data_IF_899266736585
#
_entry.id   IF_899266736585
#
_cell.length_a   1.000
_cell.length_b   1.000
_cell.length_c   1.000
_cell.angle_alpha   90.00
_cell.angle_beta   90.00
_cell.angle_gamma   90.00
#
_symmetry.space_group_name_H-M   'P 1'
#
loop_
_entity.id
_entity.type
_entity.pdbx_description
1 polymer ?
#
# COMPACT_ATOMS: atom_id res chain seq x y z
N UNK A 1 -0.14 -32.36 -44.12
CA UNK A 1 0.01 -30.21 -43.97
C UNK A 1 -1.41 -30.24 -43.31
N UNK A 2 -0.58 -29.16 -42.18
CA UNK A 2 -1.59 -29.07 -40.75
C UNK A 2 -1.75 -27.77 -41.33
N UNK A 3 -2.66 -26.96 -40.93
CA UNK A 3 -2.38 -25.34 -40.26
C UNK A 3 -2.83 -25.65 -38.74
N UNK A 4 -1.72 -24.55 -38.71
CA UNK A 4 -1.20 -24.27 -37.17
C UNK A 4 -2.66 -23.39 -36.70
N UNK A 5 -2.77 -23.70 -35.23
CA UNK A 5 -3.70 -22.68 -34.45
C UNK A 5 -2.69 -21.76 -33.86
N UNK A 6 -2.62 -20.25 -33.94
CA UNK A 6 -2.03 -19.35 -33.38
C UNK A 6 -2.72 -19.14 -31.62
N UNK A 7 -2.11 -19.69 -30.90
CA UNK A 7 -2.32 -19.32 -29.21
C UNK A 7 -1.65 -18.12 -29.46
N UNK A 8 -2.89 -16.85 -28.35
CA UNK A 8 -2.69 -15.70 -28.30
C UNK A 8 -2.62 -15.36 -26.86
N UNK A 9 -0.92 -15.50 -26.44
CA UNK A 9 -0.02 -15.45 -25.44
C UNK A 9 0.07 -13.85 -25.06
N UNK A 10 -1.05 -13.84 -23.56
CA UNK A 10 -1.31 -12.80 -22.97
C UNK A 10 0.16 -12.32 -22.76
N UNK A 11 0.81 -11.35 -22.75
CA UNK A 11 1.87 -10.42 -22.11
C UNK A 11 1.89 -10.07 -20.35
N UNK A 12 2.12 -11.19 -19.29
CA UNK A 12 2.24 -10.93 -17.82
C UNK A 12 3.09 -10.38 -17.36
N UNK A 13 4.47 -9.96 -17.69
CA UNK A 13 5.29 -9.40 -16.94
C UNK A 13 5.27 -7.79 -17.07
N UNK A 14 4.66 -7.37 -18.13
CA UNK A 14 4.63 -6.31 -18.23
C UNK A 14 3.18 -5.13 -17.36
N UNK A 15 2.11 -6.29 -17.47
CA UNK A 15 1.57 -5.24 -16.25
C UNK A 15 1.86 -5.17 -15.09
N UNK A 16 2.59 -6.03 -14.38
CA UNK A 16 3.13 -5.79 -13.22
C UNK A 16 4.51 -4.68 -12.79
N UNK A 17 4.83 -3.61 -14.05
CA UNK A 17 5.22 -2.93 -13.56
C UNK A 17 4.35 -1.57 -14.33
N UNK A 18 3.27 -1.81 -14.31
CA UNK A 18 2.26 -0.75 -14.85
C UNK A 18 1.65 -0.06 -13.55
N UNK A 19 1.33 -1.14 -12.81
CA UNK A 19 0.57 -0.87 -11.59
C UNK A 19 1.44 0.26 -10.49
N UNK A 20 2.83 0.43 -10.92
CA UNK A 20 4.10 0.69 -10.11
C UNK A 20 4.75 1.96 -10.38
N UNK A 21 4.51 2.30 -11.95
CA UNK A 21 5.67 2.72 -12.80
C UNK A 21 5.04 3.61 -14.54
N UNK A 22 4.05 2.65 -15.37
CA UNK A 22 3.92 3.41 -16.60
C UNK A 22 2.87 4.10 -16.81
N UNK A 23 3.31 5.73 -17.12
CA UNK A 23 2.63 6.66 -17.82
C UNK A 23 2.70 7.78 -18.37
N UNK A 24 1.91 7.00 -19.55
CA UNK A 24 2.05 8.39 -20.48
C UNK A 24 0.75 8.64 -21.16
N UNK A 25 0.42 10.26 -21.08
CA UNK A 25 -0.99 10.88 -21.09
C UNK A 25 -1.19 10.73 -22.89
N UNK A 26 -2.45 10.22 -23.19
CA UNK A 26 -2.99 11.20 -24.19
C UNK A 26 -4.45 12.19 -24.09
N UNK A 27 -3.88 13.23 -24.46
CA UNK A 27 -4.72 14.62 -24.19
C UNK A 27 -6.36 13.96 -24.77
N UNK A 28 -7.14 14.58 -24.37
CA UNK A 28 -8.00 14.78 -24.81
C UNK A 28 -8.72 15.85 -23.48
N UNK A 29 -9.29 16.95 -24.06
CA UNK A 29 -10.03 18.15 -23.91
C UNK A 29 -10.87 18.05 -22.76
N UNK A 30 -10.89 18.42 -21.60
CA UNK A 30 -12.16 18.46 -20.61
C UNK A 30 -12.81 19.40 -20.02
N UNK A 31 -13.68 19.98 -20.04
CA UNK A 31 -14.44 21.24 -19.95
C UNK A 31 -14.08 21.05 -18.04
N UNK A 32 -14.29 22.06 -17.43
CA UNK A 32 -14.41 22.12 -15.58
C UNK A 32 -15.58 21.45 -15.28
N UNK A 33 -16.12 20.87 -14.98
CA UNK A 33 -17.23 20.63 -14.19
C UNK A 33 -17.32 21.09 -12.31
N UNK A 34 -17.65 22.03 -11.92
CA UNK A 34 -17.60 22.91 -10.93
C UNK A 34 -17.76 21.92 -9.66
N UNK A 35 -16.84 21.92 -8.38
CA UNK A 35 -17.05 20.72 -7.32
C UNK A 35 -18.48 20.83 -7.18
N UNK A 36 -19.15 19.58 -7.31
CA UNK A 36 -20.02 19.05 -6.52
C UNK A 36 -19.68 18.76 -5.11
N UNK A 37 -20.60 19.90 -3.91
CA UNK A 37 -20.70 19.80 -2.27
C UNK A 37 -20.54 18.12 -2.35
N UNK A 38 -19.14 17.97 -1.60
CA UNK A 38 -19.87 16.52 -0.47
C UNK A 38 -20.87 16.77 0.36
N UNK A 39 -21.82 16.55 0.28
CA UNK A 39 -22.87 16.61 1.50
C UNK A 39 -21.44 15.30 2.79
N UNK A 40 -20.92 16.25 3.42
CA UNK A 40 -21.17 15.07 4.82
C UNK A 40 -21.77 14.16 5.03
N UNK A 41 -21.87 13.10 4.96
CA UNK A 41 -22.95 11.76 5.23
C UNK A 41 -22.45 11.88 6.71
N UNK A 42 -23.51 12.43 7.59
CA UNK A 42 -22.95 12.57 9.13
C UNK A 42 -23.44 11.15 9.47
N UNK A 43 -22.17 9.98 9.32
CA UNK A 43 -22.31 8.74 10.06
C UNK A 43 -23.17 8.61 11.07
N UNK A 44 -24.26 7.45 10.96
CA UNK A 44 -25.12 7.35 11.66
C UNK A 44 -24.32 6.86 12.82
N UNK A 45 -23.91 7.14 14.22
CA UNK A 45 -23.61 6.13 15.39
C UNK A 45 -24.10 5.35 15.85
N UNK A 46 -23.37 3.89 14.99
CA UNK A 46 -24.03 2.54 15.42
C UNK A 46 -23.47 2.81 16.74
N UNK A 47 -24.01 1.81 17.39
CA UNK A 47 -24.57 1.59 18.71
C UNK A 47 -23.28 1.22 19.85
N UNK A 48 -23.13 1.79 20.49
CA UNK A 48 -22.45 1.26 21.95
C UNK A 48 -21.71 0.19 22.11
N UNK A 49 -20.07 -0.24 21.76
CA UNK A 49 -19.29 -0.97 22.52
C UNK A 49 -18.77 -0.15 23.36
N UNK A 50 -18.58 -0.60 25.17
CA UNK A 50 -17.95 -0.16 26.19
C UNK A 50 -16.71 0.23 25.20
N UNK A 51 -16.50 1.75 25.54
CA UNK A 51 -14.95 2.61 25.07
C UNK A 51 -14.24 1.19 25.63
N UNK A 52 -12.77 1.12 24.81
CA UNK A 52 -11.84 0.39 25.56
C UNK A 52 -11.09 1.13 26.89
N UNK A 53 -11.13 0.59 27.82
CA UNK A 53 -10.59 1.02 29.03
C UNK A 53 -9.12 1.16 29.39
N UNK A 54 -7.91 0.53 28.44
CA UNK A 54 -6.88 1.02 28.63
C UNK A 54 -6.30 0.65 26.93
N UNK A 55 -5.38 0.99 26.84
CA UNK A 55 -4.13 0.51 25.01
C UNK A 55 -4.41 0.01 25.08
N UNK A 56 -3.92 -1.26 25.74
CA UNK A 56 -3.78 -2.97 25.30
C UNK A 56 -5.27 -3.41 24.76
N UNK A 57 -6.19 -2.83 25.53
CA UNK A 57 -7.76 -3.67 25.42
C UNK A 57 -8.48 -2.80 23.95
N UNK A 58 -7.70 -1.59 23.73
CA UNK A 58 -7.72 -0.97 22.22
C UNK A 58 -7.26 -1.50 21.06
N UNK A 59 -5.66 -2.09 21.39
CA UNK A 59 -5.07 -2.71 20.50
C UNK A 59 -5.55 -3.87 20.20
N UNK A 60 -5.99 -4.70 21.47
CA UNK A 60 -6.65 -6.24 21.64
C UNK A 60 -8.41 -5.72 20.22
N UNK A 61 -8.69 -5.00 20.78
CA UNK A 61 -10.41 -4.80 20.04
C UNK A 61 -9.71 -4.67 18.36
N UNK A 62 -8.07 -3.90 17.79
CA UNK A 62 -8.21 -3.30 16.34
C UNK A 62 -7.98 -5.05 15.96
N UNK A 63 -7.09 -5.62 16.61
CA UNK A 63 -6.29 -7.30 16.23
C UNK A 63 -7.86 -8.31 16.30
N UNK A 64 -8.72 -7.98 16.79
CA UNK A 64 -9.49 -8.99 16.94
C UNK A 64 -10.92 -8.31 16.05
N UNK A 65 -11.22 -6.87 15.24
CA UNK A 65 -11.46 -6.66 14.25
C UNK A 65 -10.96 -7.02 13.06
N UNK A 66 -10.27 -7.09 12.68
CA UNK A 66 -9.12 -7.09 11.43
C UNK A 66 -9.18 -9.03 11.22
N UNK A 67 -9.19 -9.21 12.57
CA UNK A 67 -9.53 -11.18 12.49
C UNK A 67 -11.26 -11.12 11.81
N UNK A 68 -12.00 -10.58 12.50
CA UNK A 68 -13.24 -10.65 12.10
C UNK A 68 -13.60 -9.96 10.57
N UNK A 69 -12.68 -9.31 9.57
CA UNK A 69 -12.97 -8.40 8.65
C UNK A 69 -12.07 -9.77 7.57
N UNK A 70 -11.03 -10.43 7.80
CA UNK A 70 -10.79 -11.25 7.75
C UNK A 70 -11.62 -12.79 7.35
N UNK A 71 -11.99 -13.51 8.20
CA UNK A 71 -12.77 -14.22 7.79
C UNK A 71 -14.15 -13.86 6.99
N UNK A 72 -15.13 -12.54 7.25
CA UNK A 72 -16.03 -11.94 6.53
C UNK A 72 -15.80 -12.12 5.02
N UNK A 73 -14.60 -11.45 4.73
CA UNK A 73 -13.97 -11.41 3.35
C UNK A 73 -13.63 -13.53 3.24
N UNK A 74 -13.24 -13.66 4.03
CA UNK A 74 -12.67 -15.54 3.39
C UNK A 74 -13.99 -15.93 3.07
N UNK A 75 -15.09 -16.22 3.73
CA UNK A 75 -16.61 -16.13 3.34
C UNK A 75 -17.23 -15.59 2.69
N UNK A 76 -17.30 -14.63 1.93
CA UNK A 76 -18.17 -13.86 1.46
C UNK A 76 -17.30 -13.25 0.13
N UNK A 77 -15.93 -13.28 -0.10
CA UNK A 77 -15.27 -13.40 -1.04
C UNK A 77 -14.41 -11.30 -0.22
N UNK A 78 -13.66 -11.57 -1.64
CA UNK A 78 -12.86 -9.96 -1.72
C UNK A 78 -12.88 -8.75 -2.59
N UNK A 79 -12.93 -8.01 -2.41
CA UNK A 79 -12.73 -6.94 -3.86
C UNK A 79 -11.58 -7.25 -4.39
N UNK A 80 -12.14 -7.66 -6.22
CA UNK A 80 -10.89 -7.90 -6.63
C UNK A 80 -9.59 -7.01 -7.60
N UNK A 81 -8.91 -6.73 -6.79
CA UNK A 81 -8.67 -5.41 -7.57
C UNK A 81 -7.47 -5.97 -8.76
N UNK A 82 -7.48 -5.91 -9.60
CA UNK A 82 -7.13 -5.77 -11.19
C UNK A 82 -5.79 -4.83 -11.20
N UNK A 83 -4.94 -5.03 -11.19
CA UNK A 83 -3.42 -4.50 -10.93
C UNK A 83 -2.91 -4.10 -12.39
N UNK A 84 -2.46 -3.01 -12.88
CA UNK A 84 -2.15 -2.53 -13.85
C UNK A 84 -2.93 -2.13 -15.52
N UNK A 85 -4.95 -2.08 -14.85
CA UNK A 85 -6.02 -2.06 -15.82
C UNK A 85 -6.68 -0.65 -15.25
N UNK A 86 -6.52 0.17 -16.02
CA UNK A 86 -7.67 1.64 -16.41
C UNK A 86 -8.82 1.76 -14.82
N UNK A 87 -8.64 2.22 -13.64
CA UNK A 87 -9.92 1.61 -12.83
C UNK A 87 -9.83 0.78 -12.15
N UNK A 88 -9.05 -0.22 -11.97
CA UNK A 88 -8.65 -1.19 -10.94
C UNK A 88 -8.02 -0.52 -9.54
N UNK A 89 -6.80 -0.53 -10.01
CA UNK A 89 -6.63 -0.13 -8.31
C UNK A 89 -6.25 1.40 -8.55
N UNK A 90 -6.34 2.77 -9.13
CA UNK A 90 -6.43 3.93 -9.07
C UNK A 90 -7.53 4.55 -9.42
N UNK A 91 -8.06 5.67 -8.79
CA UNK A 91 -9.29 6.67 -9.20
C UNK A 91 -8.58 6.83 -10.38
N UNK A 92 -9.72 7.10 -10.89
CA UNK A 92 -9.95 7.49 -12.42
C UNK A 92 -10.07 8.75 -12.68
N UNK A 93 -10.26 9.87 -11.29
CA UNK A 93 -9.83 11.25 -11.53
C UNK A 93 -8.40 11.63 -11.15
N UNK A 94 -8.13 11.18 -9.53
CA UNK A 94 -7.23 11.83 -9.08
C UNK A 94 -6.09 10.84 -9.20
N UNK A 95 -6.08 9.33 -10.05
CA UNK A 95 -4.69 8.55 -10.37
C UNK A 95 -4.26 8.36 -8.62
N UNK A 96 -4.99 8.15 -7.82
CA UNK A 96 -4.51 7.82 -6.33
C UNK A 96 -4.84 6.30 -6.08
N UNK A 97 -4.38 5.74 -5.28
CA UNK A 97 -4.72 4.15 -5.19
C UNK A 97 -6.08 4.67 -4.46
N UNK A 98 -6.94 3.60 -4.70
CA UNK A 98 -8.37 3.53 -4.53
C UNK A 98 -8.42 2.57 -2.91
N UNK A 99 -9.30 3.81 -2.18
CA UNK A 99 -9.97 2.85 -1.18
C UNK A 99 -11.17 2.41 -1.37
N UNK A 100 -10.44 0.93 -0.91
CA UNK A 100 -11.21 0.00 -1.11
C UNK A 100 -12.30 -0.39 0.14
N UNK A 101 -12.36 0.80 1.37
CA UNK A 101 -13.27 1.05 2.32
C UNK A 101 -14.90 0.98 1.07
N UNK A 102 -14.86 1.58 0.23
CA UNK A 102 -15.89 1.92 -0.24
C UNK A 102 -16.77 0.97 -1.28
N UNK A 103 -15.92 -0.15 -1.35
CA UNK A 103 -16.74 -1.10 -2.17
C UNK A 103 -16.84 -2.05 -1.28
N UNK A 104 -16.85 -2.24 0.40
CA UNK A 104 -17.56 -3.50 0.97
C UNK A 104 -18.78 -3.46 1.15
N UNK A 105 -19.53 -2.89 1.29
CA UNK A 105 -21.10 -3.23 1.41
C UNK A 105 -21.44 -3.82 -0.13
N UNK A 106 -20.93 -3.62 -1.54
CA UNK A 106 -21.07 -4.34 -2.48
C UNK A 106 -20.93 -5.83 -2.37
N UNK A 107 -19.60 -6.31 -1.67
CA UNK A 107 -19.72 -7.65 -1.23
C UNK A 107 -20.33 -7.71 -0.52
N UNK A 108 -20.61 -7.71 0.84
CA UNK A 108 -22.15 -8.49 1.69
C UNK A 108 -21.99 -7.09 2.73
N UNK A 109 -23.12 -7.32 3.47
CA UNK A 109 -23.12 -6.57 4.81
C UNK A 109 -22.69 -6.91 6.28
N UNK A 110 -22.16 -7.93 5.92
CA UNK A 110 -21.24 -8.75 6.88
C UNK A 110 -19.70 -8.05 6.72
N UNK A 111 -19.49 -7.90 5.43
CA UNK A 111 -18.06 -7.60 5.02
C UNK A 111 -17.75 -6.04 5.08
N UNK A 112 -19.09 -5.48 4.88
CA UNK A 112 -19.35 -3.98 5.18
C UNK A 112 -18.89 -3.44 6.98
N UNK A 113 -19.65 -3.92 7.65
CA UNK A 113 -19.45 -4.27 9.01
C UNK A 113 -18.82 -4.24 9.60
N UNK A 114 -17.81 -5.46 9.22
CA UNK A 114 -16.32 -5.55 9.52
C UNK A 114 -15.42 -4.92 9.66
N UNK A 115 -15.55 -4.33 8.43
CA UNK A 115 -14.73 -3.00 7.83
C UNK A 115 -14.70 -2.08 8.31
N UNK A 116 -15.91 -1.71 9.00
CA UNK A 116 -16.30 -0.34 9.77
C UNK A 116 -15.77 -0.69 11.01
N UNK A 117 -15.30 -1.60 11.63
CA UNK A 117 -15.28 -2.07 13.17
C UNK A 117 -14.01 -1.82 12.98
N UNK A 118 -13.15 -1.95 11.69
CA UNK A 118 -11.91 -1.82 11.96
C UNK A 118 -11.58 -0.72 11.99
N UNK A 119 -11.53 0.27 11.13
CA UNK A 119 -11.91 2.09 11.18
C UNK A 119 -12.10 2.76 12.65
N UNK A 120 -13.11 2.13 13.17
CA UNK A 120 -13.92 2.29 13.90
C UNK A 120 -12.48 2.21 15.82
N UNK A 121 -11.90 1.00 15.37
CA UNK A 121 -11.17 0.31 16.43
C UNK A 121 -10.17 1.27 16.17
N UNK A 122 -9.50 1.70 14.94
CA UNK A 122 -8.28 2.22 14.83
C UNK A 122 -8.38 3.67 15.26
N UNK A 123 -9.77 4.43 15.11
CA UNK A 123 -10.18 6.10 15.66
C UNK A 123 -10.04 5.86 17.24
N UNK A 124 -10.49 4.64 18.08
CA UNK A 124 -10.62 4.52 19.48
C UNK A 124 -8.93 4.57 19.76
N UNK A 125 -8.14 3.66 19.31
CA UNK A 125 -6.40 3.33 19.39
C UNK A 125 -5.71 4.77 19.72
N UNK A 126 -6.13 5.58 17.85
CA UNK A 126 -5.32 6.67 18.19
C UNK A 126 -5.30 7.43 19.89
N UNK A 127 -6.71 7.06 19.99
CA UNK A 127 -6.68 8.51 21.29
C UNK A 127 -5.88 7.79 22.78
N UNK A 128 -5.20 6.84 22.01
CA UNK A 128 -3.84 5.86 23.38
C UNK A 128 -2.79 5.80 22.53
N UNK A 129 -2.13 6.70 21.73
CA UNK A 129 -1.08 7.09 21.56
C UNK A 129 -0.19 7.71 22.14
N UNK A 130 0.95 6.57 22.41
CA UNK A 130 1.92 7.03 23.34
C UNK A 130 3.02 7.93 23.27
N UNK A 131 2.94 7.93 21.91
CA UNK A 131 4.39 8.67 21.08
C UNK A 131 3.91 9.91 20.68
N UNK A 132 4.51 10.90 21.33
CA UNK A 132 3.61 12.18 20.89
C UNK A 132 4.98 12.68 19.99
N UNK A 133 5.75 12.56 19.16
CA UNK A 133 6.81 13.18 18.64
C UNK A 133 7.54 11.55 17.67
N UNK A 134 6.85 11.03 16.63
CA UNK A 134 6.81 9.40 16.29
C UNK A 134 8.35 9.85 15.06
N UNK A 135 8.25 11.12 14.98
CA UNK A 135 9.25 11.76 13.28
C UNK A 135 10.24 11.72 13.96
N UNK A 136 10.52 12.19 15.50
CA UNK A 136 11.72 12.50 16.29
C UNK A 136 13.18 11.80 16.03
N UNK A 137 14.12 12.34 15.81
CA UNK A 137 15.29 12.24 14.96
C UNK A 137 15.71 11.72 13.41
N UNK A 138 14.10 11.48 12.66
CA UNK A 138 14.35 11.06 11.42
C UNK A 138 14.99 11.85 10.43
N UNK A 139 15.66 11.49 9.42
CA UNK A 139 16.77 11.99 8.28
C UNK A 139 17.96 13.05 9.02
N UNK A 140 18.58 12.53 10.14
CA UNK A 140 19.64 12.46 11.12
C UNK A 140 20.40 11.39 11.64
N UNK A 141 21.81 11.63 12.04
CA UNK A 141 22.97 10.68 12.21
C UNK A 141 21.88 9.88 13.48
N UNK A 142 21.38 10.68 14.59
CA UNK A 142 20.52 9.97 15.65
C UNK A 142 19.45 9.40 15.11
N UNK A 143 19.27 8.66 13.39
CA UNK A 143 18.49 7.92 13.09
C UNK A 143 17.61 6.17 13.49
N UNK A 144 18.49 6.04 14.59
CA UNK A 144 18.70 4.58 14.89
C UNK A 144 17.45 5.05 16.36
N UNK A 145 17.77 6.02 16.93
CA UNK A 145 16.44 6.26 18.16
C UNK A 145 15.44 7.01 17.80
N UNK A 146 15.20 7.28 16.38
CA UNK A 146 13.74 7.10 15.76
C UNK A 146 13.09 6.19 15.97
N UNK A 147 11.69 6.66 16.88
CA UNK A 147 10.76 5.37 16.84
C UNK A 147 10.71 4.51 15.66
N UNK A 148 10.29 5.40 14.63
CA UNK A 148 9.77 4.69 13.43
C UNK A 148 10.74 3.76 12.74
N UNK A 149 12.19 3.74 13.29
CA UNK A 149 13.44 2.78 12.84
C UNK A 149 13.06 1.45 12.37
N UNK A 150 13.22 1.22 11.41
CA UNK A 150 13.36 -0.87 11.51
C UNK A 150 12.27 -1.13 10.50
N UNK A 151 12.08 -2.47 10.30
CA UNK A 151 10.91 -2.96 9.82
C UNK A 151 9.70 -2.98 10.19
N UNK A 152 8.42 -2.88 9.64
CA UNK A 152 7.13 -2.73 9.21
C UNK A 152 6.42 -4.01 8.73
N UNK A 153 5.67 -5.15 9.01
CA UNK A 153 4.59 -5.86 8.03
C UNK A 153 3.35 -5.29 8.48
N UNK A 154 2.93 -5.31 7.76
CA UNK A 154 1.44 -5.25 7.07
C UNK A 154 0.04 -5.95 7.51
N UNK A 155 -0.41 -5.35 8.20
CA UNK A 155 -1.45 -6.66 8.60
C UNK A 155 -2.93 -6.31 8.26
N UNK A 156 -3.24 -4.86 7.91
CA UNK A 156 -4.34 -4.11 6.95
C UNK A 156 -4.08 -3.43 6.73
N UNK A 157 -4.82 -3.14 5.38
CA UNK A 157 -4.62 -1.78 4.36
C UNK A 157 -6.10 -1.35 3.69
N UNK A 158 -6.75 0.07 3.69
CA UNK A 158 -7.57 0.35 2.91
C UNK A 158 -7.54 0.25 1.10
N UNK A 159 -5.69 0.66 0.93
CA UNK A 159 -5.26 1.07 -0.25
C UNK A 159 -5.54 -0.44 -1.50
N UNK A 160 -6.27 -0.09 -2.16
CA UNK A 160 -5.93 -1.32 -3.47
C UNK A 160 -4.60 -1.21 -3.58
N UNK A 161 -3.53 -0.73 -3.87
CA UNK A 161 -2.42 -0.81 -4.50
C UNK A 161 -1.17 -1.92 -3.41
N UNK A 162 -1.69 -1.99 -2.32
CA UNK A 162 -1.56 -3.05 -0.85
C UNK A 162 -2.00 -3.92 -0.69
N UNK A 163 -3.43 -3.92 -1.66
CA UNK A 163 -3.88 -5.04 -1.17
C UNK A 163 -4.27 -6.80 -2.07
N UNK A 164 -3.25 -8.10 -1.90
CA UNK A 164 -3.07 -8.46 -2.63
C UNK A 164 -3.87 -9.85 -2.35
N UNK A 165 -4.24 -11.18 -3.29
CA UNK A 165 -5.43 -11.68 -3.27
C UNK A 165 -4.67 -13.32 -4.17
N UNK A 166 -5.04 -14.32 -3.50
CA UNK A 166 -4.47 -15.62 -4.19
C UNK A 166 -5.11 -15.41 -5.56
N UNK A 167 -6.19 -15.29 -5.62
CA UNK A 167 -7.20 -15.90 -6.99
C UNK A 167 -6.73 -14.31 -8.09
N UNK A 168 -5.74 -13.00 -7.51
CA UNK A 168 -5.63 -12.52 -8.98
C UNK A 168 -4.58 -12.81 -9.32
N UNK A 169 -3.97 -12.68 -10.76
CA UNK A 169 -3.54 -13.00 -11.53
C UNK A 169 -2.07 -13.32 -11.09
N UNK A 170 -1.75 -12.76 -10.22
CA UNK A 170 -0.44 -12.38 -9.66
C UNK A 170 0.06 -13.13 -8.18
N UNK A 171 -1.15 -13.69 -7.71
CA UNK A 171 -0.78 -14.70 -6.68
C UNK A 171 -1.32 -13.75 -5.13
N UNK A 172 -1.27 -14.73 -3.97
CA UNK A 172 -0.50 -13.82 -2.60
C UNK A 172 0.71 -13.49 -2.76
N UNK A 173 0.55 -12.12 -2.20
CA UNK A 173 1.97 -11.85 -1.49
C UNK A 173 1.84 -10.70 0.27
N UNK A 174 2.96 -10.97 0.41
CA UNK A 174 3.28 -10.42 1.75
C UNK A 174 3.98 -8.68 1.74
N UNK A 175 3.30 -7.75 2.12
CA UNK A 175 4.00 -6.54 2.26
C UNK A 175 4.49 -5.82 3.51
N UNK A 176 5.63 -5.65 3.80
CA UNK A 176 6.74 -4.92 4.54
C UNK A 176 6.96 -3.66 4.42
N UNK A 177 7.40 -2.41 5.16
CA UNK A 177 8.41 -1.72 4.73
C UNK A 177 9.88 -2.03 5.73
N UNK A 178 10.85 -1.41 5.24
CA UNK A 178 12.10 -1.18 6.03
C UNK A 178 12.14 0.74 5.82
N UNK A 179 12.32 1.11 6.83
CA UNK A 179 12.53 2.76 7.38
C UNK A 179 13.72 2.53 8.36
N UNK A 180 14.54 3.45 7.32
CA UNK A 180 15.53 3.62 7.77
C UNK A 180 16.33 5.11 7.70
N UNK A 181 15.40 5.56 9.16
CA UNK A 181 15.75 7.15 9.41
C UNK A 181 16.40 7.53 9.27
N UNK A 182 17.78 6.68 9.63
CA UNK A 182 19.20 7.83 9.56
C UNK A 182 19.46 8.02 8.07
N UNK A 183 19.23 7.44 7.05
CA UNK A 183 19.18 7.92 5.76
C UNK A 183 18.14 8.93 5.16
N UNK A 184 17.08 8.94 6.25
CA UNK A 184 15.30 9.52 6.15
C UNK A 184 14.85 8.45 4.04
N UNK A 185 15.21 6.88 4.47
CA UNK A 185 14.70 6.64 3.69
C UNK A 185 13.84 5.61 3.89
N UNK A 186 12.43 5.18 3.41
CA UNK A 186 11.64 4.31 3.42
C UNK A 186 11.92 3.31 1.91
N UNK A 187 11.75 1.85 2.66
CA UNK A 187 11.95 0.80 1.86
C UNK A 187 10.42 -0.15 1.14
N UNK A 188 9.66 0.38 0.63
CA UNK A 188 8.43 -0.84 0.51
C UNK A 188 8.95 -1.94 0.32
N UNK A 189 8.63 -3.17 0.57
CA UNK A 189 8.89 -4.74 0.04
C UNK A 189 7.57 -5.72 -0.26
N UNK A 190 7.35 -6.12 -1.38
CA UNK A 190 6.38 -6.95 -1.79
C UNK A 190 7.22 -8.10 -1.83
N UNK A 191 6.24 -9.21 -1.18
CA UNK A 191 7.38 -10.77 -1.58
C UNK A 191 6.10 -11.51 -2.06
N UNK A 192 6.31 -12.06 -3.35
CA UNK A 192 5.17 -12.88 -3.71
C UNK A 192 5.22 -14.44 -3.32
N UNK A 193 4.46 -14.85 -3.31
CA UNK A 193 3.71 -16.29 -2.92
C UNK A 193 4.54 -17.19 -3.71
N UNK A 194 5.12 -18.26 -3.51
CA UNK A 194 4.97 -19.04 -4.98
C UNK A 194 3.91 -19.45 -5.22
N UNK A 195 3.79 -19.96 -6.88
CA UNK A 195 2.64 -20.81 -6.54
C UNK A 195 2.10 -22.16 -6.20
N UNK A 196 0.86 -22.53 -6.38
CA UNK A 196 0.49 -23.97 -5.49
C UNK A 196 1.52 -25.02 -6.08
N UNK A 197 1.55 -24.74 -6.99
CA UNK A 197 2.87 -25.94 -7.41
C UNK A 197 4.18 -25.53 -6.72
N UNK A 198 4.33 -24.91 -5.74
CA UNK A 198 5.78 -24.62 -5.09
C UNK A 198 6.49 -24.00 -6.18
N UNK A 199 6.49 -23.75 -7.40
CA UNK A 199 7.18 -22.74 -8.19
C UNK A 199 6.95 -21.29 -7.80
N UNK A 200 8.86 -20.96 -7.64
CA UNK A 200 8.64 -19.02 -8.10
C UNK A 200 7.72 -18.24 -8.95
N UNK A 201 7.19 -17.32 -8.46
CA UNK A 201 6.58 -16.28 -9.38
C UNK A 201 7.51 -15.66 -10.74
N UNK A 202 6.67 -15.45 -11.86
CA UNK A 202 7.85 -14.77 -12.52
C UNK A 202 8.44 -13.28 -12.05
N UNK A 203 7.61 -12.66 -11.16
CA UNK A 203 8.13 -11.29 -10.09
C UNK A 203 7.82 -12.49 -8.53
N UNK A 204 9.60 -12.52 -8.15
CA UNK A 204 9.90 -12.87 -6.77
C UNK A 204 9.17 -12.00 -5.83
N UNK A 205 10.11 -10.86 -5.78
CA UNK A 205 10.07 -9.64 -5.40
C UNK A 205 10.26 -8.46 -5.55
N UNK A 206 9.38 -7.04 -5.65
CA UNK A 206 9.25 -5.67 -5.17
C UNK A 206 9.57 -5.17 -4.23
N UNK A 207 10.81 -4.03 -4.90
CA UNK A 207 11.39 -3.00 -3.54
C UNK A 207 10.95 -1.51 -3.90
N UNK A 208 10.44 -1.04 -3.44
CA UNK A 208 10.12 0.27 -4.21
C UNK A 208 11.06 1.28 -3.12
N UNK A 209 11.91 1.80 -3.57
CA UNK A 209 13.24 3.03 -2.77
C UNK A 209 12.14 4.67 -2.91
N UNK A 210 12.28 5.12 -1.56
CA UNK A 210 11.32 6.63 -1.34
C UNK A 210 12.18 7.14 -0.37
N UNK A 211 12.78 8.53 -1.01
CA UNK A 211 13.24 9.06 -0.18
C UNK A 211 12.14 10.03 1.23
N UNK A 212 12.04 10.16 2.26
CA UNK A 212 11.16 10.82 3.40
C UNK A 212 11.31 11.81 3.95
N UNK A 213 11.10 12.49 4.59
CA UNK A 213 10.96 13.55 5.38
C UNK A 213 10.41 14.33 6.56
N UNK A 214 10.17 14.38 7.29
CA UNK A 214 9.53 14.52 8.70
C UNK A 214 9.16 15.88 8.24
N UNK A 215 7.40 16.26 7.65
CA UNK A 215 7.09 17.59 7.39
C UNK A 215 6.59 18.14 9.19
N UNK A 216 6.25 17.31 9.79
CA UNK A 216 5.90 17.85 11.33
C UNK A 216 6.17 16.45 12.31
N UNK A 217 5.83 16.42 13.66
CA UNK A 217 6.11 15.66 14.24
C UNK A 217 5.49 14.06 14.08
N UNK A 218 4.41 14.53 13.47
CA UNK A 218 3.74 13.19 13.00
C UNK A 218 3.17 13.15 11.48
N UNK A 219 3.94 13.68 10.34
CA UNK A 219 3.95 13.72 9.17
C UNK A 219 5.02 13.89 8.48
N UNK A 220 5.41 12.36 7.84
CA UNK A 220 6.29 12.11 6.68
C UNK A 220 5.83 12.58 4.90
N UNK A 221 6.35 13.72 4.49
CA UNK A 221 6.47 13.84 3.14
C UNK A 221 7.22 12.53 2.44
N UNK A 222 6.74 12.19 1.17
CA UNK A 222 7.32 11.00 0.51
C UNK A 222 7.89 11.72 -0.98
N UNK A 223 9.00 11.16 -1.67
CA UNK A 223 9.34 10.81 -3.14
C UNK A 223 10.17 9.45 -3.57
N UNK A 224 9.48 8.99 -4.13
CA UNK A 224 9.65 7.43 -4.93
C UNK A 224 10.99 8.38 -5.83
N UNK A 225 11.63 7.50 -5.64
CA UNK A 225 13.15 7.53 -6.27
C UNK A 225 13.03 6.38 -7.47
N UNK A 226 12.62 5.28 -7.18
CA UNK A 226 13.21 4.00 -7.92
C UNK A 226 12.18 2.60 -7.25
N UNK A 227 12.13 1.86 -8.34
CA UNK A 227 11.77 0.61 -7.77
C UNK A 227 12.69 -0.58 -8.26
N UNK A 228 12.55 -1.53 -7.45
CA UNK A 228 14.11 -2.72 -8.29
C UNK A 228 12.94 -4.02 -7.73
N UNK A 229 12.82 -4.67 -9.07
CA UNK A 229 12.05 -6.24 -9.31
C UNK A 229 12.82 -7.26 -9.33
N UNK A 230 12.56 -8.41 -8.37
CA UNK A 230 13.62 -9.39 -8.65
C UNK A 230 12.91 -10.71 -9.75
N UNK A 231 13.62 -10.76 -10.88
CA UNK A 231 12.28 -11.64 -11.54
C UNK A 231 13.34 -13.27 -11.54
N UNK A 232 12.53 -13.93 -11.70
CA UNK A 232 12.89 -15.63 -11.91
C UNK A 232 12.97 -15.92 -13.48
N UNK A 233 12.32 -15.05 -14.30
CA UNK A 233 12.20 -15.18 -15.80
C UNK A 233 12.31 -13.47 -16.37
N UNK A 234 13.14 -14.14 -17.14
CA UNK A 234 12.94 -12.50 -18.74
C UNK A 234 13.15 -13.08 -19.42
N UNK A 235 11.86 -12.16 -20.15
CA UNK A 235 11.25 -12.46 -22.01
C UNK A 235 11.10 -14.05 -22.19
N UNK A 236 10.24 -14.62 -21.32
CA UNK A 236 9.83 -15.95 -21.63
C UNK A 236 11.00 -17.01 -21.04
N UNK A 237 12.37 -16.25 -21.30
CA UNK A 237 13.65 -17.44 -20.72
C UNK A 237 13.52 -17.77 -19.37
N UNK A 238 13.58 -19.24 -18.91
CA UNK A 238 14.28 -19.51 -17.70
C UNK A 238 15.46 -19.31 -17.29
N UNK A 239 15.95 -18.36 -16.44
CA UNK A 239 16.61 -18.15 -16.17
C UNK A 239 17.90 -19.10 -15.11
N UNK A 240 17.56 -20.50 -15.46
CA UNK A 240 18.27 -21.84 -14.99
C UNK A 240 18.80 -21.39 -13.29
N UNK A 241 18.11 -20.79 -12.71
CA UNK A 241 18.16 -21.11 -11.39
C UNK A 241 18.54 -19.62 -11.04
N UNK A 242 18.98 -18.66 -12.16
CA UNK A 242 19.85 -17.17 -11.66
C UNK A 242 18.30 -16.53 -11.58
N UNK A 243 19.03 -15.06 -10.93
CA UNK A 243 17.76 -13.87 -10.71
C UNK A 243 18.67 -12.47 -10.91
N UNK A 244 17.40 -12.62 -11.66
CA UNK A 244 17.69 -10.85 -12.25
C UNK A 244 16.81 -9.55 -11.29
N UNK A 245 18.09 -8.56 -11.30
CA UNK A 245 17.23 -7.02 -10.83
C UNK A 245 17.00 -6.46 -11.43
N UNK A 246 15.71 -5.98 -11.73
CA UNK A 246 15.69 -4.62 -12.89
C UNK A 246 15.47 -3.41 -11.78
N UNK A 247 16.24 -2.76 -12.16
CA UNK A 247 16.51 -0.99 -11.15
C UNK A 247 15.25 -0.66 -12.32
N UNK A 248 13.77 -0.20 -12.36
CA UNK A 248 13.34 0.63 -12.68
C UNK A 248 13.08 2.21 -11.62
N UNK A 249 13.51 3.33 -12.59
CA UNK A 249 13.42 4.59 -12.46
C UNK A 249 11.72 4.78 -12.63
N UNK A 250 11.31 5.25 -10.96
CA UNK A 250 9.81 5.47 -10.61
C UNK A 250 9.85 7.24 -11.59
N UNK A 251 8.96 7.24 -12.20
CA UNK A 251 8.94 8.56 -13.21
C UNK A 251 9.31 9.79 -13.01
N UNK A 252 8.60 9.99 -11.39
CA UNK A 252 8.58 11.20 -10.44
C UNK A 252 9.47 12.33 -11.01
N UNK A 253 10.45 12.29 -11.32
CA UNK A 253 11.49 13.59 -11.66
C UNK A 253 12.12 13.66 -12.91
N UNK A 254 10.91 12.97 -14.38
CA UNK A 254 11.12 12.76 -15.71
C UNK A 254 9.76 13.50 -15.96
N UNK A 255 8.87 12.96 -15.67
CA UNK A 255 7.69 12.82 -15.97
C UNK A 255 7.14 13.91 -15.67
N UNK A 256 7.25 15.09 -14.22
CA UNK A 256 6.96 16.14 -13.95
C UNK A 256 7.85 16.89 -14.04
N UNK A 257 8.76 16.45 -14.92
CA UNK A 257 9.06 17.61 -16.07
C UNK A 257 8.51 17.90 -17.24
N UNK A 258 8.17 16.83 -17.82
CA UNK A 258 7.41 16.93 -19.11
C UNK A 258 5.71 17.48 -19.02
N UNK A 259 5.20 16.86 -18.13
CA UNK A 259 3.58 17.43 -17.46
C UNK A 259 3.97 18.77 -17.13
N UNK A 260 4.63 19.53 -16.89
CA UNK A 260 4.65 21.15 -15.78
C UNK A 260 4.97 22.03 -16.74
N UNK A 261 5.82 21.28 -17.52
CA UNK A 261 6.08 22.44 -18.96
C UNK A 261 5.03 23.15 -19.26
N UNK A 262 3.44 22.11 -19.40
CA UNK A 262 2.27 22.33 -20.30
C UNK A 262 1.26 22.77 -19.18
N UNK A 263 1.47 22.49 -17.56
CA UNK A 263 0.43 23.16 -16.79
C UNK A 263 1.09 23.68 -15.33
N UNK A 264 1.05 24.96 -14.96
CA UNK A 264 1.46 25.66 -14.04
C UNK A 264 0.92 25.16 -12.32
N UNK A 265 0.38 24.35 -11.91
CA UNK A 265 -0.44 23.44 -11.10
C UNK A 265 0.88 22.76 -10.29
N UNK A 266 1.31 23.04 -8.88
CA UNK A 266 1.96 22.29 -7.91
C UNK A 266 1.61 21.09 -7.49
N UNK A 267 2.10 19.70 -7.81
CA UNK A 267 1.64 18.65 -7.39
C UNK A 267 1.58 18.32 -5.84
N UNK A 268 0.58 18.28 -5.45
CA UNK A 268 0.79 17.79 -4.08
C UNK A 268 1.82 16.81 -4.02
N UNK A 269 2.54 16.96 -2.71
CA UNK A 269 3.45 15.80 -2.60
C UNK A 269 2.67 15.00 -1.89
N UNK A 270 3.14 13.38 -1.78
CA UNK A 270 2.55 12.91 -1.39
C UNK A 270 3.01 12.54 0.29
N UNK A 271 1.95 12.13 0.96
CA UNK A 271 2.61 12.13 2.57
C UNK A 271 1.93 11.04 3.57
N UNK A 272 2.36 10.71 4.63
CA UNK A 272 1.73 9.74 5.93
C UNK A 272 1.22 10.46 6.49
N UNK A 273 0.58 10.56 7.65
CA UNK A 273 0.44 11.23 8.73
C UNK A 273 0.16 9.99 9.70
N UNK A 274 0.59 9.69 10.73
CA UNK A 274 0.82 9.02 12.20
C UNK A 274 -0.04 8.66 12.93
N UNK A 275 -0.88 8.32 13.29
CA UNK A 275 -2.26 7.84 14.19
C UNK A 275 -2.11 7.46 15.49
N UNK A 276 -0.84 6.28 15.31
CA UNK A 276 -0.79 5.64 16.65
C UNK A 276 0.91 5.42 16.09
N UNK A 277 1.69 4.93 16.99
CA UNK A 277 2.87 4.48 17.02
C UNK A 277 3.41 3.98 18.44
N UNK A 278 3.80 2.71 18.83
CA UNK A 278 4.62 2.39 20.03
C UNK A 278 5.53 1.39 19.58
N UNK A 279 5.69 0.48 20.39
CA UNK A 279 7.35 -0.15 20.87
C UNK A 279 6.84 -1.57 19.60
N UNK A 280 5.58 -1.61 18.95
CA UNK A 280 5.40 -2.68 18.37
C UNK A 280 4.58 -2.56 16.87
N UNK A 281 3.43 -1.57 17.37
CA UNK A 281 2.42 -1.59 16.28
C UNK A 281 2.59 0.17 15.75
N UNK A 282 1.92 0.58 14.23
CA UNK A 282 1.66 1.57 13.99
C UNK A 282 0.70 1.85 13.08
N UNK A 283 0.23 3.03 13.09
CA UNK A 283 -0.70 3.16 11.88
C UNK A 283 -0.63 4.44 11.64
N UNK A 284 -0.81 4.40 10.45
CA UNK A 284 -0.88 5.88 9.56
C UNK A 284 -2.08 5.86 8.20
N UNK A 285 -2.24 6.83 7.91
CA UNK A 285 -3.15 7.53 6.48
C UNK A 285 -2.55 8.29 5.98
N UNK A 286 -2.66 7.81 5.10
CA UNK A 286 -2.20 8.65 3.67
C UNK A 286 -3.29 9.97 2.93
N UNK A 287 -2.06 10.73 2.27
CA UNK A 287 -2.96 12.26 1.98
C UNK A 287 -4.32 11.35 0.75
N UNK A 288 -4.25 10.08 0.46
CA UNK A 288 -5.54 9.88 -0.27
C UNK A 288 -6.73 9.18 0.66
N UNK A 289 -6.05 9.24 2.07
CA UNK A 289 -7.23 8.79 2.94
C UNK A 289 -6.79 7.40 3.41
N UNK A 290 -5.93 6.51 2.68
CA UNK A 290 -5.79 5.13 3.10
C UNK A 290 -5.23 4.39 4.17
N UNK A 291 -5.73 3.77 5.05
CA UNK A 291 -5.28 3.50 6.41
C UNK A 291 -4.35 2.26 6.09
N UNK A 292 -3.33 1.82 7.01
CA UNK A 292 -2.24 1.01 6.87
C UNK A 292 -2.23 0.77 8.49
N UNK A 293 -2.11 -0.21 8.96
CA UNK A 293 -2.10 -0.95 9.90
C UNK A 293 -1.04 -2.11 9.96
N UNK A 294 0.20 -1.66 10.57
CA UNK A 294 1.33 -2.49 10.66
C UNK A 294 2.04 -2.77 11.89
N UNK A 295 2.48 -4.46 11.95
CA UNK A 295 3.36 -4.76 13.63
C UNK A 295 5.37 -4.67 12.83
N UNK A 296 5.73 -4.93 13.96
CA UNK A 296 6.90 -4.83 13.72
C UNK A 296 7.13 -6.55 13.17
N UNK A 297 8.30 -6.94 12.36
CA UNK A 297 8.31 -8.25 12.55
C UNK A 297 8.71 -9.20 13.76
N UNK A 298 8.08 -10.55 13.88
CA UNK A 298 8.55 -11.30 15.12
C UNK A 298 10.30 -11.59 14.82
N UNK A 299 11.00 -11.77 13.93
CA UNK A 299 12.36 -12.26 13.36
C UNK A 299 12.89 -10.62 13.84
N UNK A 300 14.15 -10.69 14.78
CA UNK A 300 13.87 -9.22 15.71
C UNK A 300 15.27 -8.18 14.01
N UNK A 301 14.95 -6.76 14.49
CA UNK A 301 15.67 -6.21 13.37
C UNK A 301 17.11 -6.48 11.88
N UNK A 302 17.66 -7.71 12.77
CA UNK A 302 18.98 -8.33 12.08
C UNK A 302 18.66 -8.99 10.60
N UNK A 303 17.63 -8.94 10.09
CA UNK A 303 17.63 -9.81 9.05
C UNK A 303 17.32 -9.06 7.67
N UNK A 304 17.19 -8.04 7.56
CA UNK A 304 16.44 -7.18 6.35
C UNK A 304 17.74 -5.67 5.87
N UNK A 305 19.03 -6.37 6.52
CA UNK A 305 20.64 -5.79 6.16
C UNK A 305 21.05 -6.73 4.89
N UNK A 306 20.33 -7.82 4.23
CA UNK A 306 21.00 -8.41 3.13
C UNK A 306 19.86 -8.03 1.77
#
# INVERSE_FOLDING_TARGET
MAPMGVVGVRLAVLGALSALVLWVPRVGSFTAQPPRRRLALRRPSSPSGTPPASREDAKQALLDAIHAFDQAQTRDGKEAVDFGVEGGELDKDSRRPRNLSEGWYAISEDVGKAGEKVLDAVDSLAQFNPTADPTRFFGTPEGLRCPLHGGWRLLFTTAADASFSSNSSRGDAMAMNVVNAVKGEITNIINFTPGEDGRPRALEQLRVKIKATALSDKRIGLVFRYAKARLTKFLFLPLFGRRITLTIPVPAPLISRIIFFFTRKEVPKPFFELLYLDGDMRVHRTDAGNLFIQKRPDWGTGALAA
#
